data_IF_558420380694
#
_entry.id   IF_558420380694
#
_cell.length_a   1.000
_cell.length_b   1.000
_cell.length_c   1.000
_cell.angle_alpha   90.00
_cell.angle_beta   90.00
_cell.angle_gamma   90.00
#
_symmetry.space_group_name_H-M   'P 1'
#
loop_
_entity.id
_entity.type
_entity.pdbx_description
1 polymer ?
#
# COMPACT_ATOMS: atom_id res chain seq x y z
N UNK A 1 -6.67 -13.49 23.58
CA UNK A 1 -5.29 -13.77 24.23
C UNK A 1 -4.34 -14.04 23.81
N UNK A 2 -3.44 -12.94 23.37
CA UNK A 2 -2.39 -13.04 22.95
C UNK A 2 -1.09 -14.49 22.84
N UNK A 3 -0.85 -15.03 22.20
CA UNK A 3 0.24 -16.26 22.21
C UNK A 3 1.51 -15.48 22.03
N UNK A 4 2.47 -15.83 22.96
CA UNK A 4 3.60 -14.94 23.11
C UNK A 4 4.40 -16.33 22.85
N UNK A 5 5.41 -16.39 20.87
CA UNK A 5 6.18 -17.74 20.97
C UNK A 5 7.54 -17.56 21.33
N UNK A 6 8.50 -17.93 22.32
CA UNK A 6 9.60 -18.09 22.63
C UNK A 6 10.22 -18.40 22.12
N UNK A 7 11.47 -18.07 20.73
CA UNK A 7 12.67 -18.83 20.15
C UNK A 7 13.79 -18.52 21.13
N UNK A 8 13.99 -19.71 21.90
CA UNK A 8 15.07 -19.57 23.19
C UNK A 8 16.42 -20.37 22.30
N UNK A 9 17.27 -19.17 22.26
CA UNK A 9 19.06 -19.48 21.91
C UNK A 9 19.32 -18.80 23.11
N UNK A 10 20.19 -19.81 24.04
CA UNK A 10 20.96 -19.40 25.02
C UNK A 10 21.54 -18.25 25.25
N UNK A 11 20.66 -17.21 25.58
CA UNK A 11 21.35 -15.71 26.81
C UNK A 11 20.87 -14.52 26.63
N UNK A 12 19.14 -14.31 26.28
CA UNK A 12 18.64 -13.16 26.45
C UNK A 12 17.37 -13.62 25.52
N UNK A 13 16.15 -13.39 26.18
CA UNK A 13 14.75 -13.79 25.48
C UNK A 13 14.97 -12.39 24.63
N UNK A 14 14.22 -12.74 23.17
CA UNK A 14 13.96 -11.82 22.04
C UNK A 14 12.40 -11.44 22.81
N UNK A 15 12.18 -10.56 23.17
CA UNK A 15 10.63 -9.60 23.13
C UNK A 15 10.14 -9.48 21.78
N UNK A 16 9.69 -10.39 21.17
CA UNK A 16 8.60 -9.94 19.74
C UNK A 16 7.20 -9.31 20.12
N UNK A 17 7.07 -7.76 20.05
CA UNK A 17 6.20 -7.35 20.02
C UNK A 17 5.59 -6.60 18.75
N UNK A 18 4.39 -7.54 18.41
CA UNK A 18 3.72 -7.66 17.22
C UNK A 18 2.90 -6.58 17.12
N UNK A 19 2.95 -5.28 16.40
CA UNK A 19 2.43 -4.09 16.10
C UNK A 19 1.94 -4.25 15.33
N UNK A 20 0.79 -3.52 14.92
CA UNK A 20 0.09 -3.16 13.68
C UNK A 20 -1.16 -4.10 13.76
N UNK A 21 -2.35 -4.13 12.82
CA UNK A 21 -3.38 -4.90 12.83
C UNK A 21 -3.32 -5.12 11.15
N UNK A 22 -3.92 -6.34 10.97
CA UNK A 22 -4.32 -7.17 9.29
C UNK A 22 -5.54 -6.22 9.10
N UNK A 23 -5.45 -5.42 8.01
CA UNK A 23 -6.30 -4.94 7.09
C UNK A 23 -6.54 -5.50 6.24
N UNK A 24 -7.90 -5.89 6.11
CA UNK A 24 -7.97 -7.37 5.41
C UNK A 24 -8.62 -6.31 4.02
N UNK A 25 -8.26 -7.20 2.98
CA UNK A 25 -8.38 -6.28 1.47
C UNK A 25 -9.73 -5.77 1.00
N UNK A 26 -10.66 -6.51 1.55
CA UNK A 26 -12.19 -6.03 1.23
C UNK A 26 -12.45 -4.55 1.97
N UNK A 27 -11.89 -3.87 2.87
CA UNK A 27 -11.59 -2.51 3.65
C UNK A 27 -10.98 -1.83 2.62
N UNK A 28 -9.90 -2.13 2.14
CA UNK A 28 -9.56 -1.16 1.05
C UNK A 28 -10.30 -0.32 -0.10
N UNK A 29 -10.16 0.85 -0.37
CA UNK A 29 -10.99 1.40 -1.37
C UNK A 29 -10.24 2.64 -2.17
N UNK A 30 -10.57 3.18 -3.03
CA UNK A 30 -9.68 4.12 -3.79
C UNK A 30 -10.56 5.26 -3.99
N UNK A 31 -10.80 6.35 -3.21
CA UNK A 31 -11.68 7.80 -3.43
C UNK A 31 -11.07 8.66 -4.53
N UNK A 32 -11.74 9.21 -5.15
CA UNK A 32 -12.09 9.64 -6.66
C UNK A 32 -12.91 11.41 -6.16
N UNK A 33 -12.46 12.40 -6.74
CA UNK A 33 -12.98 13.35 -6.88
C UNK A 33 -12.92 13.95 -8.37
N UNK A 34 -14.46 14.06 -8.75
CA UNK A 34 -14.27 14.32 -10.11
C UNK A 34 -15.41 15.20 -10.16
N UNK A 35 -15.63 16.57 -11.38
CA UNK A 35 -16.70 17.40 -11.98
C UNK A 35 -17.60 16.55 -12.40
N UNK A 36 -18.98 17.04 -12.10
CA UNK A 36 -20.00 16.54 -12.39
C UNK A 36 -19.98 16.19 -14.26
N UNK A 37 -19.74 17.00 -14.68
CA UNK A 37 -19.00 16.82 -16.30
C UNK A 37 -18.70 15.79 -16.53
N UNK A 38 -18.18 14.30 -15.99
CA UNK A 38 -17.58 13.37 -16.33
C UNK A 38 -18.18 12.45 -15.62
N UNK A 39 -18.33 11.50 -16.76
CA UNK A 39 -18.86 9.97 -16.90
C UNK A 39 -18.16 9.21 -16.31
N UNK A 40 -18.86 8.50 -15.23
CA UNK A 40 -18.63 7.61 -14.43
C UNK A 40 -17.85 6.36 -15.11
N UNK A 41 -18.42 5.76 -15.81
CA UNK A 41 -17.75 4.93 -16.88
C UNK A 41 -16.26 5.30 -17.42
N UNK A 42 -16.32 6.27 -18.04
CA UNK A 42 -14.73 7.19 -17.97
C UNK A 42 -13.68 7.31 -17.53
N UNK A 43 -14.38 7.60 -16.02
CA UNK A 43 -13.13 7.54 -15.18
C UNK A 43 -12.79 5.74 -15.09
N UNK A 44 -13.94 5.03 -14.06
CA UNK A 44 -13.48 3.89 -14.03
C UNK A 44 -12.47 3.20 -14.95
N UNK A 45 -13.13 3.39 -16.23
CA UNK A 45 -12.08 2.92 -17.25
C UNK A 45 -10.60 3.28 -16.82
N UNK A 46 -10.65 4.27 -16.99
CA UNK A 46 -9.11 5.20 -16.86
C UNK A 46 -8.28 4.62 -15.38
N UNK A 47 -9.37 3.84 -14.29
CA UNK A 47 -8.20 3.88 -13.00
C UNK A 47 -8.60 2.09 -13.30
N UNK A 48 -8.83 1.39 -13.68
CA UNK A 48 -8.97 -0.06 -13.47
C UNK A 48 -7.21 -0.40 -13.77
N UNK A 49 -6.33 -0.08 -14.38
CA UNK A 49 -4.79 -1.06 -14.15
C UNK A 49 -4.37 -0.44 -13.34
N UNK A 50 -4.83 0.64 -12.31
CA UNK A 50 -4.36 0.99 -11.06
C UNK A 50 -4.95 -0.20 -9.91
N UNK A 51 -6.09 0.26 -10.37
CA UNK A 51 -7.59 -0.95 -9.27
C UNK A 51 -6.73 -2.49 -9.39
N UNK A 52 -6.62 -2.59 -10.45
CA UNK A 52 -5.75 -3.99 -10.91
C UNK A 52 -4.49 -4.14 -9.61
N UNK A 53 -3.92 -3.42 -9.91
CA UNK A 53 -2.18 -3.41 -9.62
C UNK A 53 -2.44 -3.37 -8.28
N UNK A 54 -2.79 -2.48 -7.49
CA UNK A 54 -3.18 -2.28 -6.02
C UNK A 54 -4.55 -3.76 -5.32
N UNK A 55 -4.94 -4.63 -6.31
CA UNK A 55 -6.20 -5.52 -5.51
C UNK A 55 -6.85 -4.86 -4.89
N UNK A 56 -7.41 -3.75 -5.28
CA UNK A 56 -8.69 -2.47 -4.57
C UNK A 56 -9.94 -2.85 -4.83
N UNK A 57 -10.90 -3.47 -3.79
CA UNK A 57 -11.93 -4.12 -4.62
C UNK A 57 -13.25 -2.72 -5.19
N UNK A 58 -12.62 -1.82 -3.89
CA UNK A 58 -13.97 -0.93 -3.41
C UNK A 58 -13.66 0.56 -4.29
N UNK A 59 -14.29 1.03 -5.34
CA UNK A 59 -13.95 2.12 -5.76
C UNK A 59 -14.93 3.41 -5.52
N UNK A 60 -14.83 4.39 -4.63
CA UNK A 60 -15.53 5.36 -4.06
C UNK A 60 -15.48 6.77 -4.85
N UNK A 61 -16.39 7.39 -5.83
CA UNK A 61 -16.22 8.71 -6.34
C UNK A 61 -17.14 9.56 -5.83
N UNK A 62 -16.80 10.52 -5.82
CA UNK A 62 -17.85 11.27 -5.24
C UNK A 62 -17.60 12.72 -6.26
N UNK A 63 -18.76 12.78 -7.16
CA UNK A 63 -19.31 14.00 -8.18
C UNK A 63 -19.61 15.60 -7.55
N UNK A 64 -18.95 16.52 -8.15
CA UNK A 64 -18.90 17.72 -7.75
C UNK A 64 -19.36 18.83 -8.55
N UNK A 65 -20.55 19.93 -8.68
CA UNK A 65 -20.33 20.74 -9.00
C UNK A 65 -20.54 22.28 -8.13
N UNK A 66 -19.11 22.96 -8.48
CA UNK A 66 -18.71 24.41 -7.86
C UNK A 66 -18.43 24.11 -6.36
N UNK A 67 -17.86 22.59 -6.01
CA UNK A 67 -16.97 22.78 -4.33
C UNK A 67 -18.39 21.56 -4.10
N UNK A 68 -19.35 21.25 -4.57
CA UNK A 68 -20.48 20.38 -3.83
C UNK A 68 -20.71 19.65 -3.96
N UNK A 69 -20.89 18.51 -3.67
CA UNK A 69 -20.94 16.98 -3.40
C UNK A 69 -22.03 16.60 -4.04
N UNK A 70 -23.04 16.11 -4.88
CA UNK A 70 -24.36 15.42 -5.21
C UNK A 70 -24.70 14.48 -5.44
N UNK A 71 -23.73 14.27 -5.95
CA UNK A 71 -23.74 11.98 -6.47
C UNK A 71 -21.91 11.54 -5.73
N UNK A 72 -22.25 10.62 -5.18
CA UNK A 72 -21.37 9.79 -4.35
C UNK A 72 -21.61 8.48 -4.64
N UNK A 73 -20.88 7.71 -5.44
CA UNK A 73 -21.04 6.39 -5.30
C UNK A 73 -20.00 5.41 -5.13
N UNK A 74 -20.68 4.41 -4.56
CA UNK A 74 -19.65 3.28 -3.23
C UNK A 74 -20.00 2.07 -4.23
N UNK A 75 -18.83 1.54 -5.40
CA UNK A 75 -18.84 0.68 -6.19
C UNK A 75 -18.35 -0.39 -5.79
N UNK A 76 -18.68 -1.94 -5.76
CA UNK A 76 -17.64 -2.61 -5.91
C UNK A 76 -17.15 -3.19 -6.95
N UNK A 77 -15.91 -3.10 -7.20
CA UNK A 77 -15.75 -3.11 -9.18
C UNK A 77 -14.86 -4.61 -8.97
N UNK A 78 -14.72 -5.58 -8.42
CA UNK A 78 -14.23 -6.72 -8.71
C UNK A 78 -13.95 -7.14 -10.18
N UNK A 79 -15.25 -7.50 -10.28
CA UNK A 79 -16.33 -7.92 -11.36
C UNK A 79 -15.62 -7.01 -12.98
N UNK A 80 -15.99 -5.83 -12.83
CA UNK A 80 -15.44 -4.79 -13.55
C UNK A 80 -13.47 -4.93 -13.96
N UNK A 81 -12.82 -5.19 -13.13
CA UNK A 81 -11.38 -5.54 -12.85
C UNK A 81 -10.89 -6.54 -13.28
N UNK A 82 -11.96 -7.96 -13.06
CA UNK A 82 -11.85 -9.19 -13.35
C UNK A 82 -12.06 -9.22 -15.38
N UNK A 83 -12.99 -8.30 -15.69
CA UNK A 83 -12.92 -8.37 -17.32
C UNK A 83 -12.29 -7.85 -17.59
N UNK A 84 -11.81 -6.62 -16.94
CA UNK A 84 -10.30 -5.59 -17.54
C UNK A 84 -9.17 -6.45 -18.28
N UNK A 85 -8.90 -7.37 -17.08
CA UNK A 85 -7.97 -8.28 -17.02
C UNK A 85 -8.19 -9.47 -17.97
N UNK A 86 -9.35 -9.87 -18.42
CA UNK A 86 -9.23 -10.80 -19.56
C UNK A 86 -9.73 -10.03 -21.10
N UNK A 87 -9.85 -8.52 -21.07
CA UNK A 87 -9.60 -7.91 -22.19
C UNK A 87 -7.99 -7.31 -22.43
N UNK A 88 -7.56 -7.09 -21.68
CA UNK A 88 -5.76 -6.54 -21.65
C UNK A 88 -4.78 -8.18 -21.06
N UNK A 89 -5.53 -9.41 -21.30
CA UNK A 89 -4.16 -10.18 -21.31
C UNK A 89 -3.19 -10.43 -22.03
N UNK A 90 -3.49 -9.96 -23.23
CA UNK A 90 -2.09 -9.49 -24.32
C UNK A 90 -1.18 -8.72 -23.80
N UNK A 91 -1.47 -7.74 -23.33
CA UNK A 91 -0.70 -6.37 -22.80
C UNK A 91 -0.20 -6.40 -21.71
N UNK A 92 -1.54 -7.83 -20.86
CA UNK A 92 -0.28 -7.95 -19.00
C UNK A 92 0.59 -9.22 -19.46
N UNK A 93 0.42 -9.87 -20.12
CA UNK A 93 2.00 -10.68 -21.20
C UNK A 93 3.30 -10.29 -21.16
N UNK A 94 2.63 -8.87 -22.39
CA UNK A 94 3.84 -8.20 -22.35
C UNK A 94 4.77 -7.29 -21.72
N UNK A 95 3.80 -6.75 -20.62
CA UNK A 95 4.39 -6.42 -19.39
C UNK A 95 4.87 -7.34 -18.69
N UNK A 96 4.66 -9.05 -18.02
CA UNK A 96 5.64 -9.92 -17.35
C UNK A 96 6.86 -9.90 -18.42
N UNK A 97 6.31 -10.65 -20.01
CA UNK A 97 8.00 -10.11 -20.58
C UNK A 97 8.88 -8.97 -20.87
N UNK A 98 8.37 -7.81 -20.56
CA UNK A 98 9.09 -6.55 -20.22
C UNK A 98 9.80 -6.68 -18.80
N UNK A 99 9.21 -6.98 -17.70
CA UNK A 99 9.77 -7.16 -16.20
C UNK A 99 10.97 -8.19 -16.52
N UNK A 100 10.89 -9.38 -17.06
CA UNK A 100 11.50 -10.18 -17.11
C UNK A 100 13.01 -9.97 -18.07
N UNK A 101 12.87 -9.47 -18.95
CA UNK A 101 13.82 -8.75 -19.60
C UNK A 101 14.79 -7.76 -18.95
N UNK A 102 13.99 -6.42 -18.39
CA UNK A 102 14.32 -5.68 -17.33
C UNK A 102 15.21 -6.47 -16.45
N UNK A 103 14.64 -7.13 -15.82
CA UNK A 103 15.43 -8.43 -14.62
C UNK A 103 16.36 -8.89 -15.41
N UNK A 104 16.60 -9.50 -16.28
CA UNK A 104 17.96 -10.27 -16.50
C UNK A 104 18.39 -9.48 -17.33
N UNK A 105 18.20 -8.14 -17.94
CA UNK A 105 19.28 -6.94 -18.26
C UNK A 105 20.20 -6.37 -16.99
N UNK A 106 19.70 -6.14 -15.92
CA UNK A 106 20.18 -5.42 -14.70
C UNK A 106 21.26 -6.41 -14.03
N UNK A 107 20.68 -7.76 -13.93
CA UNK A 107 21.57 -8.93 -13.75
C UNK A 107 22.73 -9.02 -14.21
N UNK A 108 23.03 -8.64 -15.68
CA UNK A 108 24.34 -8.97 -16.69
C UNK A 108 24.82 -7.67 -16.30
N UNK A 109 24.91 -6.68 -15.58
CA UNK A 109 25.46 -5.40 -15.22
C UNK A 109 26.22 -5.27 -13.87
N UNK A 110 27.48 -4.67 -14.61
CA UNK A 110 28.16 -5.15 -12.59
C UNK A 110 27.78 -4.05 -11.43
N UNK A 111 27.19 -3.11 -11.64
CA UNK A 111 26.43 -2.11 -10.77
C UNK A 111 24.98 -2.64 -10.79
N UNK A 112 24.73 -3.08 -11.18
CA UNK A 112 23.11 -3.54 -11.09
C UNK A 112 22.17 -2.04 -11.34
N UNK A 113 22.34 -1.19 -12.08
CA UNK A 113 21.55 0.16 -12.27
C UNK A 113 21.81 0.16 -13.99
N UNK A 114 20.56 0.84 -14.15
CA UNK A 114 19.94 0.83 -15.89
C UNK A 114 19.29 1.89 -15.53
N UNK A 115 19.20 2.84 -16.68
CA UNK A 115 18.41 3.93 -17.16
C UNK A 115 17.29 3.02 -18.30
N UNK A 116 15.64 3.50 -18.06
CA UNK A 116 14.88 2.61 -18.76
C UNK A 116 14.09 4.18 -19.75
N UNK A 117 14.07 3.94 -21.11
CA UNK A 117 13.44 5.59 -21.58
C UNK A 117 12.72 4.65 -22.83
N UNK A 118 11.34 5.29 -22.56
CA UNK A 118 10.43 4.84 -23.73
C UNK A 118 10.05 6.07 -24.72
N UNK A 119 10.95 6.18 -26.12
CA UNK A 119 10.95 7.21 -26.96
C UNK A 119 10.39 6.32 -28.04
N UNK A 120 9.40 7.10 -29.16
CA UNK A 120 9.03 6.80 -30.21
C UNK A 120 8.74 5.51 -31.00
N UNK A 121 8.11 4.93 -29.51
CA UNK A 121 7.15 3.53 -30.04
C UNK A 121 8.27 2.10 -29.19
N UNK A 122 9.57 2.71 -29.08
CA UNK A 122 10.55 1.94 -28.78
C UNK A 122 11.15 2.04 -26.84
N UNK A 123 11.39 0.72 -26.68
CA UNK A 123 11.99 1.15 -25.13
C UNK A 123 13.64 1.24 -25.39
N UNK A 124 14.27 1.66 -24.80
CA UNK A 124 16.01 1.76 -24.89
C UNK A 124 16.78 1.37 -23.47
N UNK A 125 17.65 0.55 -23.52
CA UNK A 125 18.11 0.51 -22.21
C UNK A 125 19.62 0.94 -22.38
N UNK A 126 19.64 1.83 -21.11
CA UNK A 126 21.18 2.73 -21.26
C UNK A 126 21.94 1.77 -19.69
N UNK A 127 23.24 2.31 -20.00
CA UNK A 127 23.89 3.01 -18.75
C UNK A 127 23.88 4.10 -17.93
N UNK A 128 23.81 4.16 -16.57
CA UNK A 128 23.22 5.17 -16.06
C UNK A 128 24.59 6.24 -16.61
N UNK A 129 24.41 7.38 -16.62
CA UNK A 129 25.49 8.62 -17.31
C UNK A 129 26.02 9.23 -15.61
N UNK A 130 26.83 9.62 -15.55
CA UNK A 130 27.02 10.48 -14.73
C UNK A 130 27.11 10.08 -13.10
N UNK A 131 26.84 11.03 -12.09
CA UNK A 131 27.27 10.73 -10.56
C UNK A 131 25.36 10.62 -10.11
N UNK A 132 24.76 9.76 -10.13
CA UNK A 132 23.48 9.41 -10.19
C UNK A 132 23.12 8.85 -8.73
N UNK A 133 22.36 9.81 -7.58
CA UNK A 133 21.91 8.61 -6.47
C UNK A 133 21.32 8.12 -6.64
N UNK A 134 21.81 6.75 -6.10
CA UNK A 134 20.55 5.22 -5.71
C UNK A 134 19.35 5.38 -5.17
N UNK A 135 18.61 4.80 -6.12
CA UNK A 135 17.45 4.91 -5.37
C UNK A 135 17.40 4.49 -4.06
N UNK A 136 17.88 3.43 -3.53
CA UNK A 136 18.06 3.11 -1.96
C UNK A 136 19.57 3.63 -1.71
N UNK A 137 19.54 4.50 -0.34
CA UNK A 137 20.89 4.87 0.05
C UNK A 137 21.88 3.29 0.66
N UNK A 138 23.10 3.13 0.11
CA UNK A 138 24.15 2.55 0.89
C UNK A 138 23.40 1.58 2.41
N UNK A 139 23.51 2.92 3.11
CA UNK A 139 23.26 2.34 4.31
C UNK A 139 21.67 1.17 4.66
N UNK A 140 20.86 1.80 3.79
CA UNK A 140 19.80 0.56 3.47
C UNK A 140 20.04 -0.57 3.02
N UNK A 141 20.59 -0.67 2.22
CA UNK A 141 21.47 -1.60 0.70
C UNK A 141 21.78 -2.52 1.79
N UNK A 142 22.80 -2.10 2.70
CA UNK A 142 23.56 -3.13 3.82
C UNK A 142 23.05 -3.72 4.64
N UNK A 143 21.83 -2.87 5.28
CA UNK A 143 21.02 -3.33 6.44
C UNK A 143 20.00 -4.39 5.94
N UNK A 144 20.00 -4.26 4.24
CA UNK A 144 18.71 -5.34 4.08
C UNK A 144 19.58 -6.67 3.51
N UNK A 145 20.93 -6.39 3.47
CA UNK A 145 21.83 -7.74 2.92
C UNK A 145 22.47 -8.37 3.54
N UNK A 146 23.18 -7.30 4.32
CA UNK A 146 23.71 -8.66 5.71
C UNK A 146 23.14 -9.07 6.45
N UNK A 147 21.42 -8.69 6.89
CA UNK A 147 20.73 -9.13 7.87
C UNK A 147 20.52 -8.46 8.73
N UNK A 148 20.17 -8.39 10.08
CA UNK A 148 20.65 -7.32 11.32
C UNK A 148 21.90 -8.86 11.77
N UNK A 149 22.73 -8.76 11.33
CA UNK A 149 23.98 -9.20 11.77
C UNK A 149 25.13 -8.25 12.36
N UNK A 150 24.45 -7.98 13.89
CA UNK A 150 25.50 -7.58 14.66
C UNK A 150 26.42 -8.41 14.96
N UNK A 151 28.08 -8.16 14.36
CA UNK A 151 29.21 -8.67 14.41
C UNK A 151 30.15 -9.21 15.36
N UNK A 152 28.55 -10.32 16.36
CA UNK A 152 29.41 -11.20 16.67
C UNK A 152 28.44 -12.35 16.74
N UNK A 153 29.00 -13.37 15.94
CA UNK A 153 28.60 -14.86 16.24
C UNK A 153 28.52 -15.29 14.61
N UNK A 154 30.04 -16.04 14.32
CA UNK A 154 29.98 -17.17 12.96
C UNK A 154 29.21 -17.85 14.23
N UNK A 155 28.34 -18.36 13.07
CA UNK A 155 27.80 -19.85 13.36
C UNK A 155 26.71 -20.14 11.79
N UNK A 156 27.29 -21.09 10.83
CA UNK A 156 26.52 -21.16 9.60
C UNK A 156 25.67 -22.27 9.85
N UNK A 157 24.15 -22.50 9.68
CA UNK A 157 23.23 -23.37 9.06
C UNK A 157 22.51 -22.90 7.74
N UNK A 158 22.57 -23.49 6.74
CA UNK A 158 21.33 -24.07 5.79
C UNK A 158 20.50 -24.19 6.24
N UNK A 159 18.85 -23.59 6.03
CA UNK A 159 17.96 -23.87 5.38
C UNK A 159 17.09 -23.45 4.53
N UNK A 160 16.90 -24.21 3.62
CA UNK A 160 16.71 -24.09 2.21
C UNK A 160 14.87 -24.24 2.17
N UNK A 161 13.92 -23.28 2.02
CA UNK A 161 12.76 -23.21 1.78
C UNK A 161 12.10 -23.72 0.90
N UNK A 162 10.58 -24.56 1.70
CA UNK A 162 10.13 -24.91 0.13
C UNK A 162 8.93 -24.40 1.15
N UNK A 163 7.78 -23.87 0.14
CA UNK A 163 6.72 -23.25 0.43
C UNK A 163 5.66 -24.13 0.86
N UNK A 164 4.47 -23.96 1.42
CA UNK A 164 3.31 -24.48 1.47
C UNK A 164 2.43 -24.38 2.45
N UNK A 165 0.79 -24.12 2.31
CA UNK A 165 -0.32 -23.70 3.03
C UNK A 165 -0.72 -24.68 3.61
N UNK A 166 -1.08 -24.19 4.69
CA UNK A 166 -2.18 -25.05 5.34
C UNK A 166 -3.59 -24.38 6.01
N UNK A 167 -4.83 -24.51 5.90
CA UNK A 167 -5.71 -23.90 6.02
C UNK A 167 -6.22 -25.01 7.17
N UNK A 168 -7.18 -24.58 8.61
CA UNK A 168 -8.00 -25.35 9.14
C UNK A 168 -8.39 -24.16 10.28
N UNK A 169 -9.66 -23.91 9.54
CA UNK A 169 -10.96 -24.23 10.68
C UNK A 169 -11.57 -23.78 12.15
N UNK A 170 -12.44 -23.28 12.06
CA UNK A 170 -13.39 -22.65 12.69
C UNK A 170 -13.82 -23.56 14.60
N UNK A 171 -13.62 -22.95 15.94
CA UNK A 171 -14.20 -23.22 16.59
C UNK A 171 -15.02 -22.02 17.55
N UNK A 172 -16.28 -21.76 17.97
CA UNK A 172 -16.79 -20.84 19.03
C UNK A 172 -16.90 -21.19 20.07
N UNK A 173 -17.57 -20.29 21.08
CA UNK A 173 -18.20 -20.28 22.42
C UNK A 173 -17.46 -20.19 23.15
N UNK A 174 -17.68 -18.90 24.76
CA UNK A 174 -18.85 -18.41 24.92
C UNK A 174 -18.55 -17.55 26.24
N UNK A 175 -20.39 -17.09 26.70
CA UNK A 175 -20.05 -16.06 27.60
C UNK A 175 -19.41 -15.98 28.99
N UNK A 176 -19.31 -14.82 30.10
CA UNK A 176 -19.63 -14.84 31.18
C UNK A 176 -19.11 -13.34 32.10
N UNK A 177 -19.80 -12.87 32.88
CA UNK A 177 -19.64 -11.86 32.90
C UNK A 177 -18.80 -11.16 34.45
N UNK A 178 -19.21 -10.08 34.62
CA UNK A 178 -18.89 -8.91 36.08
C UNK A 178 -17.42 -8.71 36.39
N UNK A 179 -17.50 -7.40 36.75
CA UNK A 179 -17.10 -7.09 37.73
C UNK A 179 -15.69 -6.35 38.04
N UNK A 180 -15.49 -4.98 37.79
CA UNK A 180 -15.67 -3.76 38.83
C UNK A 180 -14.12 -3.05 38.34
N UNK A 181 -15.00 -1.68 38.60
CA UNK A 181 -14.73 -0.16 37.84
C UNK A 181 -13.20 0.07 38.96
N UNK A 182 -12.39 0.73 37.93
CA UNK A 182 -11.52 1.67 38.39
C UNK A 182 -11.11 2.88 37.97
N UNK A 183 -11.17 4.42 38.05
CA UNK A 183 -11.24 5.37 37.42
C UNK A 183 -9.82 5.97 36.76
N UNK A 184 -9.48 5.87 35.74
CA UNK A 184 -8.13 6.63 35.12
C UNK A 184 -9.07 7.31 34.47
N UNK A 185 -9.27 8.97 35.31
CA UNK A 185 -9.90 10.22 34.68
C UNK A 185 -8.74 10.66 33.38
N UNK A 186 -9.14 10.41 31.85
CA UNK A 186 -8.63 11.13 31.03
C UNK A 186 -8.90 12.57 30.86
N UNK A 187 -8.79 13.34 31.38
CA UNK A 187 -9.31 14.67 30.94
C UNK A 187 -9.12 14.98 29.37
N UNK A 188 -10.34 14.84 28.64
CA UNK A 188 -10.26 15.50 27.23
C UNK A 188 -10.74 16.73 27.02
N UNK A 189 -10.13 17.58 26.78
CA UNK A 189 -9.58 18.82 26.14
C UNK A 189 -10.09 18.84 24.75
N UNK A 190 -11.21 18.27 24.57
CA UNK A 190 -12.32 19.77 23.95
C UNK A 190 -12.01 20.73 22.91
N UNK A 191 -12.52 19.67 21.91
CA UNK A 191 -13.58 21.21 20.79
C UNK A 191 -12.78 21.70 20.23
N UNK A 192 -11.86 21.85 19.64
CA UNK A 192 -11.24 23.28 19.25
C UNK A 192 -11.15 22.80 17.66
N UNK A 193 -12.20 21.93 16.33
CA UNK A 193 -12.13 22.04 15.21
C UNK A 193 -10.98 23.05 14.63
N UNK A 194 -9.98 22.61 14.04
CA UNK A 194 -8.62 23.10 13.21
C UNK A 194 -9.35 23.55 12.18
N UNK A 195 -9.99 24.62 11.92
CA UNK A 195 -10.03 25.18 10.42
C UNK A 195 -8.65 25.26 9.85
N UNK A 196 -8.67 23.86 8.76
CA UNK A 196 -7.43 23.85 8.02
C UNK A 196 -8.26 24.71 6.50
N UNK A 197 -9.20 25.28 6.45
CA UNK A 197 -9.66 26.51 5.42
C UNK A 197 -9.34 27.62 5.77
N UNK A 198 -8.65 28.16 4.56
CA UNK A 198 -8.44 29.62 4.98
C UNK A 198 -9.75 30.28 4.58
N UNK A 199 -11.12 29.73 4.73
CA UNK A 199 -12.40 30.03 4.49
C UNK A 199 -12.92 30.45 5.80
N UNK A 200 -13.75 31.38 5.95
CA UNK A 200 -14.49 31.60 8.05
C UNK A 200 -16.27 31.45 6.97
N UNK A 201 -16.84 30.63 7.56
CA UNK A 201 -18.18 30.57 6.91
C UNK A 201 -18.76 31.52 6.94
N UNK A 202 -18.74 32.99 7.98
CA UNK A 202 -19.19 33.89 7.90
C UNK A 202 -19.04 34.70 6.20
N UNK A 203 -17.86 34.94 5.91
CA UNK A 203 -17.47 35.67 5.06
C UNK A 203 -17.65 35.17 3.29
N UNK A 204 -17.37 34.16 3.68
CA UNK A 204 -16.84 33.36 2.19
C UNK A 204 -17.73 32.14 1.96
N UNK A 205 -18.28 31.77 2.55
CA UNK A 205 -19.35 30.66 2.30
C UNK A 205 -18.33 29.46 1.87
N UNK A 206 -17.29 29.08 2.45
CA UNK A 206 -16.60 27.97 2.07
C UNK A 206 -16.17 27.57 0.30
N UNK A 207 -15.81 29.22 0.06
CA UNK A 207 -15.70 29.32 -1.64
C UNK A 207 -14.14 28.64 -2.32
N UNK A 208 -12.76 27.94 -1.11
CA UNK A 208 -11.99 27.32 -1.50
C UNK A 208 -11.39 28.14 -2.29
N UNK A 209 -11.42 29.39 -2.19
CA UNK A 209 -10.18 30.41 -2.73
C UNK A 209 -9.76 31.50 -1.85
N UNK A 210 -9.41 31.37 -0.69
CA UNK A 210 -9.08 31.91 0.19
C UNK A 210 -7.52 31.94 0.58
N UNK A 211 -6.83 33.15 -0.01
CA UNK A 211 -5.58 32.99 1.01
C UNK A 211 -5.43 32.88 2.25
N UNK A 212 -4.53 32.18 2.72
CA UNK A 212 -4.21 32.44 4.36
C UNK A 212 -3.31 33.48 4.53
#
# INVERSE_FOLDING_TARGET
MVSSATVSHAGKALTVELGGEIVPQSAMFDLKTRTSKKEYEDVLKGERPRLWLAQVPNFVIGFHKNGVFDDVRVEDVREEVRQWEKDEESNLQKLTGLIKMLIAFVQGQVDGTLEVVYRGGSLELREVGGVVNCCIPDEMKRRWTQGTFDETRNDRCNARWKGGVVIEEEEEEEEDEEGMRESGAWSGDSDSEKDFTACSAASCGYCGHCGY
#
